data_IF_691388081593
#
_entry.id   IF_691388081593
#
_cell.length_a   1.000
_cell.length_b   1.000
_cell.length_c   1.000
_cell.angle_alpha   90.00
_cell.angle_beta   90.00
_cell.angle_gamma   90.00
#
_symmetry.space_group_name_H-M   'P 1'
#
loop_
_entity.id
_entity.type
_entity.pdbx_description
1 polymer ?
#
# COMPACT_ATOMS: atom_id res chain seq x y z
N UNK A 1 3.95 17.07 -8.90
CA UNK A 1 3.61 17.12 -7.36
C UNK A 1 2.95 15.09 -7.09
N UNK A 2 3.79 14.46 -6.30
CA UNK A 2 3.33 13.15 -5.57
C UNK A 2 2.72 13.57 -4.38
N UNK A 3 0.98 13.01 -4.44
CA UNK A 3 0.41 12.97 -3.29
C UNK A 3 -0.52 11.75 -2.92
N UNK A 4 -0.86 11.17 -2.07
CA UNK A 4 -2.12 10.04 -1.33
C UNK A 4 -2.88 10.64 -1.17
N UNK A 5 -4.24 10.06 -1.58
CA UNK A 5 -5.53 10.39 -1.58
C UNK A 5 -5.63 10.16 -0.07
N UNK A 6 -5.15 9.22 0.60
CA UNK A 6 -5.11 8.79 2.12
C UNK A 6 -4.80 9.63 2.71
N UNK A 7 -3.51 10.98 2.57
CA UNK A 7 -3.02 11.39 3.22
C UNK A 7 -3.04 12.76 3.06
N UNK A 8 -3.39 13.17 1.76
CA UNK A 8 -3.34 14.59 1.78
C UNK A 8 -4.90 14.88 1.04
N UNK A 9 -6.11 14.08 1.52
CA UNK A 9 -7.15 14.40 0.79
C UNK A 9 -7.70 15.93 -0.05
N UNK A 10 -6.87 16.69 0.71
CA UNK A 10 -7.50 18.09 0.43
C UNK A 10 -6.75 18.59 -0.86
N UNK A 11 -5.36 18.31 -1.70
CA UNK A 11 -4.83 18.56 -2.35
C UNK A 11 -5.11 17.39 -3.25
N UNK A 12 -5.50 16.14 -3.08
CA UNK A 12 -6.62 15.03 -4.01
C UNK A 12 -7.78 15.58 -5.09
N UNK A 13 -8.31 16.35 -3.86
CA UNK A 13 -9.70 17.27 -4.16
C UNK A 13 -9.28 17.85 -5.06
N UNK A 14 -8.57 19.44 -5.14
CA UNK A 14 -7.89 20.08 -5.71
C UNK A 14 -7.24 19.42 -7.13
N UNK A 15 -7.06 18.28 -7.21
CA UNK A 15 -6.52 17.65 -8.77
C UNK A 15 -5.41 18.06 -8.24
N UNK A 16 -3.94 18.02 -7.18
CA UNK A 16 -2.95 19.29 -7.57
C UNK A 16 -2.40 17.83 -7.28
N UNK A 17 -2.43 16.92 -8.54
CA UNK A 17 -1.46 16.03 -8.86
C UNK A 17 -1.53 15.64 -10.48
N UNK A 18 -0.59 14.63 -11.07
CA UNK A 18 -0.61 14.53 -12.32
C UNK A 18 -0.03 12.36 -12.35
N UNK A 19 -1.00 11.96 -12.62
CA UNK A 19 -0.76 10.80 -13.41
C UNK A 19 0.14 10.71 -14.33
N UNK A 20 1.34 9.54 -14.16
CA UNK A 20 1.74 9.43 -15.34
C UNK A 20 1.59 8.84 -16.72
N UNK A 21 2.16 9.06 -17.41
CA UNK A 21 1.46 8.16 -18.85
C UNK A 21 1.16 7.29 -18.92
N UNK A 22 1.80 5.91 -17.97
CA UNK A 22 1.21 4.70 -18.06
C UNK A 22 -0.20 4.44 -16.84
N UNK A 23 -0.05 5.12 -16.41
CA UNK A 23 -1.24 5.97 -15.65
C UNK A 23 -2.49 6.19 -16.41
N UNK A 24 -2.66 7.00 -16.69
CA UNK A 24 -3.36 8.04 -17.59
C UNK A 24 -4.11 6.78 -18.51
N UNK A 25 -3.03 5.82 -19.26
CA UNK A 25 -3.14 5.04 -20.83
C UNK A 25 -4.52 3.52 -20.30
N UNK A 26 -3.64 3.38 -18.68
CA UNK A 26 -4.87 2.58 -18.10
C UNK A 26 -6.14 2.85 -17.53
N UNK A 27 -6.07 4.08 -17.12
CA UNK A 27 -7.06 4.72 -17.02
C UNK A 27 -8.11 4.82 -18.39
N UNK A 28 -7.59 5.05 -19.33
CA UNK A 28 -8.56 5.50 -20.47
C UNK A 28 -8.93 4.75 -21.15
N UNK A 29 -7.96 2.83 -20.77
CA UNK A 29 -8.44 1.57 -21.27
C UNK A 29 -9.79 1.29 -20.72
N UNK A 30 -9.19 0.80 -19.13
CA UNK A 30 -10.67 0.92 -18.21
C UNK A 30 -11.64 1.68 -18.50
N UNK A 31 -11.69 3.08 -18.38
CA UNK A 31 -13.01 3.98 -18.53
C UNK A 31 -13.56 3.68 -19.87
N UNK A 32 -12.74 3.59 -20.77
CA UNK A 32 -13.27 3.19 -22.09
C UNK A 32 -14.40 1.67 -22.11
N UNK A 33 -13.85 0.92 -21.85
CA UNK A 33 -14.16 -0.55 -21.33
C UNK A 33 -15.65 -0.36 -20.76
N UNK A 34 -15.72 0.59 -19.61
CA UNK A 34 -16.65 0.39 -18.66
C UNK A 34 -18.04 1.08 -19.58
N UNK A 35 -17.67 1.90 -20.47
CA UNK A 35 -18.22 2.86 -20.76
C UNK A 35 -19.04 1.98 -22.10
N UNK A 36 -18.37 0.89 -22.88
CA UNK A 36 -18.84 -0.01 -23.89
C UNK A 36 -19.33 -0.97 -22.94
N UNK A 37 -19.00 -2.10 -22.03
CA UNK A 37 -19.65 -3.09 -21.59
C UNK A 37 -20.85 -3.29 -20.23
N UNK A 38 -20.53 -1.91 -19.44
CA UNK A 38 -20.91 -1.50 -18.06
C UNK A 38 -21.25 -2.50 -17.37
N UNK A 39 -20.09 -3.68 -17.19
CA UNK A 39 -19.81 -5.17 -16.65
C UNK A 39 -18.30 -5.07 -16.85
N UNK A 40 -17.69 -6.38 -15.95
CA UNK A 40 -16.41 -7.11 -16.48
C UNK A 40 -15.78 -6.13 -15.75
N UNK A 41 -14.44 -6.98 -15.54
CA UNK A 41 -13.11 -6.98 -14.19
C UNK A 41 -12.01 -6.61 -14.31
N UNK A 42 -11.56 -5.70 -13.95
CA UNK A 42 -10.24 -4.68 -14.19
C UNK A 42 -9.79 -5.01 -12.75
N UNK A 43 -8.20 -5.05 -13.12
CA UNK A 43 -7.47 -5.34 -12.07
C UNK A 43 -6.01 -4.86 -12.36
N UNK A 44 -5.57 -4.04 -12.01
CA UNK A 44 -4.28 -3.11 -11.93
C UNK A 44 -3.24 -3.63 -10.67
N UNK A 45 -1.91 -4.29 -10.99
CA UNK A 45 -1.07 -4.76 -9.98
C UNK A 45 0.02 -3.67 -10.26
N UNK A 46 0.84 -3.59 -9.05
CA UNK A 46 2.40 -3.04 -9.13
C UNK A 46 2.98 -2.31 -7.73
N UNK A 47 3.90 -2.48 -7.75
CA UNK A 47 5.10 -2.37 -6.70
C UNK A 47 4.34 -1.22 -5.89
N UNK A 48 4.96 -1.04 -4.38
CA UNK A 48 4.36 0.11 -3.39
C UNK A 48 5.60 1.41 -3.84
N UNK A 49 4.40 2.31 -3.94
CA UNK A 49 4.56 3.48 -4.68
C UNK A 49 4.43 3.95 -5.80
N UNK A 50 3.74 2.60 -6.62
CA UNK A 50 3.30 3.24 -8.22
C UNK A 50 2.14 3.87 -8.05
N UNK A 51 1.71 4.16 -7.08
CA UNK A 51 0.54 4.68 -7.44
C UNK A 51 -0.78 4.50 -7.64
N UNK A 52 -0.88 3.38 -7.23
CA UNK A 52 -2.00 2.27 -7.40
C UNK A 52 -3.35 3.12 -6.77
N UNK A 53 -3.16 3.40 -4.91
CA UNK A 53 -4.23 3.96 -4.97
C UNK A 53 -5.04 5.42 -5.53
N UNK A 54 -3.85 5.95 -5.88
CA UNK A 54 -4.40 7.25 -6.54
C UNK A 54 -5.05 7.24 -7.94
N UNK A 55 -4.19 6.09 -9.05
CA UNK A 55 -5.39 5.81 -10.06
C UNK A 55 -6.61 5.46 -9.57
N UNK A 56 -6.73 4.57 -8.68
CA UNK A 56 -8.25 3.65 -8.38
C UNK A 56 -8.81 5.16 -7.79
N UNK A 57 -8.51 5.88 -7.15
CA UNK A 57 -9.27 7.11 -6.86
C UNK A 57 -9.78 8.00 -7.67
N UNK A 58 -8.60 8.25 -8.69
CA UNK A 58 -9.07 9.42 -9.51
C UNK A 58 -9.81 8.55 -10.64
N UNK A 59 -9.71 7.19 -11.16
CA UNK A 59 -10.78 6.71 -11.79
C UNK A 59 -12.13 6.30 -10.88
N UNK A 60 -12.59 6.55 -9.52
CA UNK A 60 -13.75 6.56 -8.68
C UNK A 60 -14.03 7.96 -8.70
N UNK A 61 -13.26 9.30 -8.66
CA UNK A 61 -13.98 10.14 -9.30
C UNK A 61 -15.02 10.77 -10.50
N UNK A 62 -13.95 10.22 -11.58
CA UNK A 62 -14.70 10.08 -12.83
C UNK A 62 -15.94 9.07 -12.77
N UNK A 63 -15.86 8.32 -12.41
CA UNK A 63 -16.72 7.18 -12.52
C UNK A 63 -18.21 8.16 -11.94
N UNK A 64 -17.86 8.81 -10.99
CA UNK A 64 -18.81 9.35 -9.56
C UNK A 64 -19.42 10.68 -10.28
N UNK A 65 -18.73 11.14 -11.30
CA UNK A 65 -19.58 12.46 -11.99
C UNK A 65 -20.84 12.27 -11.92
N UNK A 66 -21.17 11.02 -12.13
CA UNK A 66 -23.03 10.95 -12.71
C UNK A 66 -23.10 9.87 -11.82
N UNK A 67 -22.64 9.20 -11.54
CA UNK A 67 -23.72 8.02 -10.72
C UNK A 67 -22.81 7.55 -9.27
N UNK A 68 -23.57 6.93 -8.79
CA UNK A 68 -23.04 6.48 -7.27
C UNK A 68 -21.32 5.28 -7.71
N UNK A 69 -20.93 5.32 -7.04
CA UNK A 69 -19.63 4.26 -7.07
C UNK A 69 -19.51 3.86 -5.74
N UNK A 70 -18.80 2.53 -5.00
CA UNK A 70 -18.54 1.70 -3.95
C UNK A 70 -17.19 1.44 -4.32
N UNK A 71 -16.56 2.20 -2.68
CA UNK A 71 -14.93 1.69 -2.81
C UNK A 71 -14.59 1.08 -1.93
N UNK A 72 -14.26 -0.18 -1.67
CA UNK A 72 -14.02 -1.11 -0.58
C UNK A 72 -12.39 -1.00 -0.47
N UNK A 73 -12.15 -0.29 0.71
CA UNK A 73 -10.67 -0.63 1.10
C UNK A 73 -10.74 -1.80 2.55
N UNK A 74 -9.51 -2.91 1.95
CA UNK A 74 -8.86 -3.82 2.58
C UNK A 74 -7.90 -3.81 3.52
N UNK A 75 -7.97 -3.88 4.35
CA UNK A 75 -6.88 -3.57 5.64
C UNK A 75 -7.12 -2.35 6.28
N UNK A 76 -6.52 -1.67 7.32
CA UNK A 76 -6.85 -0.85 8.27
C UNK A 76 -7.40 0.67 7.33
N UNK A 77 -8.11 1.92 7.89
CA UNK A 77 -8.88 2.85 7.06
C UNK A 77 -8.26 4.02 8.50
N UNK A 78 -7.47 4.59 7.70
CA UNK A 78 -7.04 5.99 8.59
C UNK A 78 -7.96 6.83 8.36
N UNK A 79 -8.04 8.03 9.53
CA UNK A 79 -9.51 9.02 9.98
C UNK A 79 -9.17 9.68 8.39
N UNK A 80 -8.28 9.83 7.86
CA UNK A 80 -8.47 10.64 5.98
C UNK A 80 -9.01 10.35 5.76
N UNK A 81 -9.84 8.64 5.25
CA UNK A 81 -10.33 8.16 4.23
C UNK A 81 -11.97 9.09 4.87
N UNK A 82 -12.38 9.65 5.87
CA UNK A 82 -13.58 10.31 6.41
C UNK A 82 -13.39 11.60 5.86
N UNK A 83 -12.91 12.34 5.17
CA UNK A 83 -12.31 13.59 4.38
C UNK A 83 -13.10 13.18 3.15
N UNK A 84 -12.20 12.28 2.46
CA UNK A 84 -13.37 11.81 1.10
C UNK A 84 -14.51 11.77 1.15
N UNK A 85 -15.11 10.70 2.10
CA UNK A 85 -16.13 10.29 2.02
C UNK A 85 -17.14 11.77 2.39
N UNK A 86 -17.00 12.58 2.86
CA UNK A 86 -16.98 13.97 3.36
C UNK A 86 -17.71 14.62 2.16
N UNK A 87 -16.36 14.66 1.73
CA UNK A 87 -16.40 15.63 0.20
C UNK A 87 -16.93 15.21 -1.16
N UNK A 88 -16.80 13.36 -1.22
CA UNK A 88 -17.17 12.95 -2.32
C UNK A 88 -18.32 12.09 -2.11
N UNK A 89 -19.29 13.01 -1.85
CA UNK A 89 -20.79 12.14 -2.12
C UNK A 89 -21.04 11.23 -2.66
N UNK A 90 -20.95 11.14 -3.78
CA UNK A 90 -21.17 10.04 -4.93
C UNK A 90 -20.24 8.38 -5.01
N UNK A 91 -19.34 8.62 -3.89
CA UNK A 91 -18.54 7.75 -3.78
C UNK A 91 -18.61 7.53 -1.91
N UNK A 92 -19.44 5.77 -2.24
CA UNK A 92 -19.62 5.26 -0.61
C UNK A 92 -18.06 4.40 -0.23
N UNK A 93 -17.66 4.21 0.73
CA UNK A 93 -16.32 4.27 1.68
C UNK A 93 -17.14 2.41 2.47
N UNK A 94 -17.00 1.41 1.94
CA UNK A 94 -17.11 0.30 3.02
C UNK A 94 -15.77 -0.62 3.52
N UNK A 95 -16.14 -0.82 4.46
CA UNK A 95 -14.55 -1.60 4.99
C UNK A 95 -15.21 -3.14 4.54
N UNK A 96 -14.35 -4.28 3.93
CA UNK A 96 -14.14 -5.37 3.99
C UNK A 96 -15.39 -6.35 4.89
N UNK A 97 -15.03 -5.89 6.67
CA UNK A 97 -16.03 -6.70 6.86
C UNK A 97 -17.29 -6.45 6.70
N UNK A 98 -17.95 -4.69 6.51
CA UNK A 98 -18.71 -5.10 6.49
C UNK A 98 -20.02 -5.46 4.99
N UNK A 99 -18.89 -6.05 4.01
CA UNK A 99 -19.00 -7.06 2.67
C UNK A 99 -19.55 -8.31 3.64
N UNK A 100 -18.47 -8.74 3.98
CA UNK A 100 -18.57 -10.22 4.77
C UNK A 100 -19.85 -10.62 5.72
N UNK A 101 -20.19 -9.35 6.22
CA UNK A 101 -21.22 -9.70 7.59
C UNK A 101 -22.61 -9.39 6.98
N UNK A 102 -23.00 -9.48 6.06
CA UNK A 102 -23.79 -9.69 5.23
C UNK A 102 -25.17 -8.05 5.63
N UNK A 103 -24.23 -7.01 5.98
CA UNK A 103 -25.09 -6.07 5.94
C UNK A 103 -26.11 -5.62 4.39
N UNK A 104 -27.17 -5.31 4.87
CA UNK A 104 -27.98 -5.22 2.98
C UNK A 104 -27.21 -3.91 2.61
N UNK A 105 -25.87 -4.47 1.98
CA UNK A 105 -25.42 -3.66 1.07
C UNK A 105 -26.33 -3.82 -0.42
N UNK A 106 -26.34 -3.03 -1.05
CA UNK A 106 -27.36 -3.19 -2.31
C UNK A 106 -26.62 -2.51 -3.21
N UNK A 107 -25.46 -3.01 -3.73
CA UNK A 107 -24.78 -3.55 -4.50
C UNK A 107 -25.29 -2.44 -5.74
N UNK A 108 -26.40 -2.81 -5.93
CA UNK A 108 -27.55 -2.44 -7.63
C UNK A 108 -27.52 -0.87 -7.42
N UNK A 109 -27.00 -0.07 -6.25
CA UNK A 109 -27.18 1.31 -5.79
C UNK A 109 -25.57 1.65 -6.84
N UNK A 110 -25.00 0.97 -7.09
CA UNK A 110 -23.21 0.98 -7.79
C UNK A 110 -23.63 1.02 -9.06
N UNK A 111 -22.74 1.79 -9.78
CA UNK A 111 -22.35 1.44 -11.01
C UNK A 111 -21.44 1.11 -11.23
N UNK A 112 -20.07 0.79 -10.19
CA UNK A 112 -18.95 0.29 -10.36
C UNK A 112 -18.62 0.43 -8.87
N UNK A 113 -17.65 -0.71 -8.67
CA UNK A 113 -16.84 -1.35 -7.47
C UNK A 113 -15.86 -1.35 -7.58
N UNK A 114 -14.98 -0.45 -6.40
CA UNK A 114 -13.84 0.05 -6.51
C UNK A 114 -12.72 -1.06 -5.63
N UNK A 115 -11.65 -1.48 -5.37
CA UNK A 115 -11.31 -2.11 -4.35
C UNK A 115 -10.15 -2.04 -4.24
N UNK A 116 -9.56 -1.72 -2.93
CA UNK A 116 -8.10 -0.99 -2.77
C UNK A 116 -7.26 -2.11 -1.88
N UNK A 117 -5.96 -2.41 -2.09
CA UNK A 117 -5.67 -3.76 -1.60
C UNK A 117 -6.31 -4.87 -2.07
N UNK A 118 -6.72 -5.49 -2.59
CA UNK A 118 -7.33 -6.75 -2.98
C UNK A 118 -6.80 -7.95 -2.84
N UNK A 119 -5.50 -7.71 -2.37
CA UNK A 119 -4.63 -8.79 -2.20
C UNK A 119 -5.09 -9.26 -0.31
N UNK A 120 -5.56 -8.76 0.16
CA UNK A 120 -5.88 -8.82 1.73
C UNK A 120 -7.43 -9.42 1.52
N UNK A 121 -8.31 -9.12 0.43
CA UNK A 121 -9.84 -9.75 0.28
C UNK A 121 -9.50 -11.53 1.04
N UNK A 122 -10.77 -11.59 1.69
CA UNK A 122 -11.23 -12.79 2.09
C UNK A 122 -11.89 -13.55 1.33
N UNK A 123 -11.47 -15.03 0.84
CA UNK A 123 -12.19 -15.55 -0.68
C UNK A 123 -13.40 -15.22 -0.90
N UNK A 124 -14.22 -15.43 0.56
CA UNK A 124 -15.56 -15.33 0.30
C UNK A 124 -16.10 -13.90 0.02
N UNK A 125 -15.54 -13.06 0.40
CA UNK A 125 -15.60 -11.53 -0.04
C UNK A 125 -15.17 -10.93 -1.66
N UNK A 126 -14.16 -12.07 -2.28
CA UNK A 126 -13.99 -11.74 -3.66
C UNK A 126 -15.06 -12.75 -4.54
N UNK A 127 -15.38 -14.09 -3.72
CA UNK A 127 -16.53 -14.61 -4.63
C UNK A 127 -17.39 -13.81 -4.84
N UNK A 128 -18.21 -12.71 -3.43
CA UNK A 128 -19.37 -12.00 -4.01
C UNK A 128 -18.94 -10.89 -4.94
N UNK A 129 -17.61 -10.69 -5.27
CA UNK A 129 -17.47 -9.14 -5.92
C UNK A 129 -17.35 -9.78 -6.97
N UNK A 130 -16.62 -10.81 -7.68
CA UNK A 130 -16.99 -11.71 -9.10
C UNK A 130 -18.02 -11.92 -9.54
N UNK A 131 -19.16 -12.43 -8.36
CA UNK A 131 -20.79 -12.84 -8.96
C UNK A 131 -20.88 -10.58 -9.39
N UNK A 132 -20.90 -10.03 -8.58
CA UNK A 132 -21.17 -8.61 -9.29
C UNK A 132 -20.47 -8.20 -10.04
N UNK A 133 -19.91 -8.50 -10.57
CA UNK A 133 -18.48 -8.24 -11.32
C UNK A 133 -19.55 -8.96 -13.29
N UNK A 134 -20.10 -9.56 -13.16
CA UNK A 134 -21.09 -10.29 -14.06
C UNK A 134 -22.27 -9.19 -14.74
N UNK A 135 -22.69 -8.57 -13.48
CA UNK A 135 -23.50 -7.40 -13.68
C UNK A 135 -23.06 -5.93 -13.85
N UNK A 136 -21.82 -5.59 -13.04
CA UNK A 136 -21.03 -4.28 -13.31
C UNK A 136 -19.73 -4.49 -12.97
N UNK A 137 -19.15 -3.15 -13.50
CA UNK A 137 -17.60 -3.06 -13.56
C UNK A 137 -17.00 -3.02 -12.10
N UNK A 138 -15.67 -4.15 -11.85
CA UNK A 138 -15.20 -4.70 -10.79
C UNK A 138 -14.13 -4.00 -10.77
N UNK A 139 -13.28 -3.53 -10.14
CA UNK A 139 -11.86 -2.94 -10.76
C UNK A 139 -10.91 -3.36 -9.00
N UNK A 140 -10.12 -3.98 -9.06
CA UNK A 140 -9.27 -4.32 -8.28
C UNK A 140 -7.52 -3.44 -8.29
N UNK A 141 -7.44 -2.86 -7.39
CA UNK A 141 -6.05 -2.58 -7.25
C UNK A 141 -5.35 -3.47 -5.93
N UNK A 142 -3.99 -4.28 -6.32
CA UNK A 142 -3.74 -5.05 -5.70
C UNK A 142 -1.72 -4.83 -5.69
N UNK A 143 -0.81 -5.07 -4.41
CA UNK A 143 0.64 -5.48 -5.14
C UNK A 143 0.85 -6.63 -5.99
N UNK A 144 2.04 -6.43 -6.24
CA UNK A 144 2.41 -7.98 -7.40
C UNK A 144 3.02 -8.78 -6.58
N UNK A 145 2.85 -10.01 -7.32
CA UNK A 145 2.71 -11.07 -6.62
C UNK A 145 4.23 -11.14 -5.78
N UNK A 146 5.00 -11.01 -6.41
CA UNK A 146 6.96 -10.85 -5.88
C UNK A 146 6.82 -9.92 -4.62
N UNK A 147 5.69 -9.51 -4.72
CA UNK A 147 5.69 -8.67 -2.71
C UNK A 147 4.55 -8.94 -1.82
N UNK A 148 3.75 -9.92 -2.05
CA UNK A 148 3.15 -10.59 -1.35
C UNK A 148 3.97 -11.71 -0.80
N UNK A 149 3.43 -11.66 0.50
CA UNK A 149 4.07 -12.61 1.73
C UNK A 149 3.17 -13.86 1.31
N UNK A 150 3.79 -15.54 1.44
CA UNK A 150 3.06 -16.60 1.84
C UNK A 150 1.85 -16.55 2.24
N UNK A 151 2.03 -16.01 3.22
CA UNK A 151 0.13 -15.83 4.21
C UNK A 151 -0.90 -15.24 3.25
N UNK A 152 -0.29 -13.90 2.51
CA UNK A 152 -1.35 -13.50 1.49
C UNK A 152 -1.67 -14.09 0.76
N UNK A 153 -0.29 -14.97 0.01
CA UNK A 153 -0.63 -15.74 -1.37
C UNK A 153 -1.79 -17.06 -0.75
N UNK A 154 -2.00 -17.50 0.51
CA UNK A 154 -2.68 -18.70 1.18
C UNK A 154 -3.90 -18.20 1.71
N UNK A 155 -3.87 -16.78 1.47
CA UNK A 155 -5.82 -16.38 1.62
C UNK A 155 -5.93 -16.36 0.02
N UNK A 156 -5.50 -16.42 -0.91
CA UNK A 156 -5.84 -17.29 -2.20
C UNK A 156 -6.43 -16.08 -3.28
N UNK A 157 -6.81 -14.74 -2.71
CA UNK A 157 -7.33 -13.93 -3.40
C UNK A 157 -6.45 -13.87 -4.91
N UNK A 158 -5.50 -13.22 -5.23
CA UNK A 158 -4.51 -13.36 -6.18
C UNK A 158 -4.81 -14.24 -7.18
N UNK A 159 -4.76 -15.31 -6.70
CA UNK A 159 -4.66 -16.97 -7.84
C UNK A 159 -6.29 -16.78 -8.03
N UNK A 160 -7.04 -16.47 -7.27
CA UNK A 160 -8.59 -16.36 -7.55
C UNK A 160 -8.68 -15.27 -9.07
N UNK A 161 -8.24 -13.96 -8.51
CA UNK A 161 -8.44 -12.77 -9.28
C UNK A 161 -7.49 -13.43 -10.84
N UNK A 162 -6.75 -14.11 -10.96
CA UNK A 162 -5.62 -14.59 -12.14
C UNK A 162 -6.44 -15.64 -12.66
N UNK A 163 -7.27 -16.65 -12.07
CA UNK A 163 -7.86 -17.49 -12.78
C UNK A 163 -9.04 -17.17 -13.43
N UNK A 164 -9.50 -15.87 -13.43
CA UNK A 164 -11.44 -15.43 -13.08
C UNK A 164 -11.21 -15.20 -14.89
N UNK A 165 -12.05 -15.56 -15.46
CA UNK A 165 -12.33 -15.38 -17.23
C UNK A 165 -12.60 -13.92 -17.83
N UNK A 166 -12.22 -13.59 -18.46
CA UNK A 166 -12.24 -12.15 -18.50
C UNK A 166 -11.88 -11.15 -18.15
N UNK A 167 -10.83 -11.43 -17.23
CA UNK A 167 -10.38 -10.13 -16.24
C UNK A 167 -9.45 -9.42 -17.15
N UNK A 168 -9.16 -8.22 -16.91
CA UNK A 168 -7.86 -7.52 -17.92
C UNK A 168 -7.40 -7.09 -16.70
N UNK A 169 -6.34 -7.50 -16.90
CA UNK A 169 -4.92 -7.23 -16.02
C UNK A 169 -4.28 -5.96 -16.58
N UNK A 170 -3.32 -4.54 -15.90
CA UNK A 170 -2.65 -4.14 -15.88
C UNK A 170 -1.61 -4.05 -14.87
N UNK A 171 0.03 -3.94 -15.80
CA UNK A 171 0.82 -3.72 -14.94
C UNK A 171 1.59 -2.24 -14.67
N UNK A 172 1.44 -1.75 -13.41
CA UNK A 172 2.12 -0.24 -13.05
C UNK A 172 3.39 -0.88 -12.78
N UNK A 173 4.74 -0.09 -13.69
CA UNK A 173 5.79 -0.51 -13.68
C UNK A 173 6.91 0.74 -12.94
N UNK A 174 6.11 2.14 -13.61
CA UNK A 174 6.79 3.14 -13.01
C UNK A 174 6.55 3.88 -11.35
N UNK A 175 7.46 3.26 -10.55
CA UNK A 175 7.35 3.89 -9.39
C UNK A 175 7.50 5.64 -9.56
N UNK A 176 6.84 5.91 -8.88
CA UNK A 176 6.38 7.50 -8.31
C UNK A 176 6.77 8.21 -7.31
N UNK A 177 7.06 7.38 -6.13
CA UNK A 177 7.30 8.10 -4.64
C UNK A 177 8.41 7.35 -4.41
N UNK A 178 9.04 6.34 -4.32
CA UNK A 178 10.59 5.82 -4.07
C UNK A 178 11.80 6.49 -4.95
N UNK A 179 12.50 6.41 -4.15
CA UNK A 179 13.68 6.52 -4.91
C UNK A 179 13.98 4.65 -5.33
N UNK A 180 14.36 4.94 -6.66
CA UNK A 180 13.95 3.66 -7.67
C UNK A 180 15.31 2.70 -6.66
N UNK A 181 16.39 2.93 -6.12
CA UNK A 181 17.53 2.49 -5.25
C UNK A 181 16.91 2.12 -4.30
N UNK A 182 15.82 2.53 -3.11
CA UNK A 182 15.67 2.24 -1.89
C UNK A 182 14.64 1.16 -2.29
N UNK A 183 14.07 1.63 -3.33
CA UNK A 183 12.53 0.56 -3.37
C UNK A 183 13.39 -1.25 -4.03
N UNK A 184 14.59 -0.58 -4.62
CA UNK A 184 15.30 -1.92 -5.31
C UNK A 184 15.54 -2.73 -4.27
N UNK A 185 16.52 -1.88 -2.94
CA UNK A 185 17.25 -2.75 -1.87
C UNK A 185 16.23 -3.35 -0.69
N UNK A 186 15.25 -2.05 -0.72
CA UNK A 186 13.96 -3.16 0.35
C UNK A 186 13.11 -4.35 -0.27
N UNK A 187 13.04 -4.61 -1.54
CA UNK A 187 12.36 -5.84 -2.47
C UNK A 187 13.78 -7.08 -2.35
N UNK A 188 14.88 -6.44 -2.33
CA UNK A 188 15.79 -7.53 -2.77
C UNK A 188 16.36 -8.03 -1.00
N UNK A 189 15.76 -7.09 0.06
CA UNK A 189 16.07 -7.40 1.57
C UNK A 189 14.74 -7.92 1.70
N UNK A 190 13.55 -8.09 1.39
CA UNK A 190 12.37 -9.04 1.32
C UNK A 190 12.33 -10.73 1.13
N UNK A 191 13.11 -10.28 -0.11
CA UNK A 191 13.46 -11.60 -0.81
C UNK A 191 14.89 -11.82 -1.19
N UNK A 192 15.74 -12.18 -1.04
CA UNK A 192 17.32 -12.24 -1.40
C UNK A 192 17.17 -13.36 -2.97
N UNK A 193 18.09 -12.19 -3.92
CA UNK A 193 17.55 -12.85 -5.13
C UNK A 193 18.94 -13.95 -5.47
N UNK A 194 18.25 -14.98 -6.20
CA UNK A 194 19.42 -16.03 -6.18
C UNK A 194 20.49 -15.80 -7.20
N UNK A 195 21.20 -15.47 -7.50
CA UNK A 195 22.74 -15.05 -8.08
C UNK A 195 22.71 -14.14 -9.10
N UNK A 196 22.24 -12.90 -8.63
CA UNK A 196 22.52 -11.74 -9.13
C UNK A 196 24.00 -10.63 -8.08
N UNK A 197 24.58 -10.00 -9.31
CA UNK A 197 25.76 -9.52 -8.81
C UNK A 197 25.82 -8.38 -7.57
N UNK A 198 26.79 -7.78 -6.50
CA UNK A 198 26.38 -6.85 -5.85
C UNK A 198 26.17 -5.79 -6.90
N UNK A 199 25.03 -5.08 -5.95
CA UNK A 199 24.64 -3.66 -6.93
C UNK A 199 24.91 -2.75 -5.66
N UNK A 200 25.19 -1.52 -5.68
CA UNK A 200 25.78 -0.64 -4.69
C UNK A 200 24.25 0.19 -4.68
N UNK A 201 24.30 0.65 -3.35
CA UNK A 201 22.88 1.79 -3.14
C UNK A 201 24.04 2.53 -1.72
N UNK A 202 24.26 3.94 -2.77
CA UNK A 202 24.58 4.82 -2.41
C UNK A 202 23.78 5.35 -1.22
N UNK A 203 22.37 5.20 -1.28
CA UNK A 203 21.04 6.29 -0.45
C UNK A 203 21.08 5.47 0.70
N UNK A 204 21.80 3.98 1.04
CA UNK A 204 21.08 3.08 2.00
C UNK A 204 22.34 2.71 2.76
N UNK A 205 22.36 2.84 4.14
CA UNK A 205 23.25 2.37 5.08
C UNK A 205 22.48 1.22 5.81
N UNK A 206 23.90 -0.03 5.38
CA UNK A 206 23.10 -0.58 7.18
C UNK A 206 24.51 -0.81 8.01
N UNK A 207 24.28 -0.75 8.75
CA UNK A 207 25.14 -0.24 10.18
C UNK A 207 25.04 -1.88 11.12
N UNK A 208 25.80 -2.47 11.43
CA UNK A 208 25.97 -3.83 12.58
C UNK A 208 26.17 -2.98 13.82
N UNK A 209 25.35 -3.24 15.23
CA UNK A 209 25.41 -3.10 16.27
C UNK A 209 26.06 -4.46 16.99
N UNK A 210 27.12 -4.38 18.02
CA UNK A 210 27.37 -5.10 18.67
C UNK A 210 26.41 -5.68 19.66
N UNK A 211 25.64 -4.67 20.30
CA UNK A 211 25.21 -5.39 21.30
C UNK A 211 23.44 -4.23 21.06
N UNK A 212 22.89 -3.96 22.58
CA UNK A 212 21.31 -3.26 22.75
C UNK A 212 21.88 -2.10 22.80
N UNK A 213 23.09 -2.07 23.68
CA UNK A 213 23.46 -0.09 23.96
C UNK A 213 23.81 0.79 22.90
N UNK A 214 25.07 -0.79 21.79
CA UNK A 214 25.28 0.31 20.62
C UNK A 214 24.15 0.21 19.69
N UNK A 215 23.47 -0.44 19.13
CA UNK A 215 21.87 -0.60 18.60
C UNK A 215 21.52 0.75 18.86
N UNK A 216 21.00 1.33 20.23
CA UNK A 216 20.34 2.39 20.77
C UNK A 216 21.30 3.79 20.32
N UNK A 217 22.23 3.72 20.36
CA UNK A 217 23.49 4.44 20.43
C UNK A 217 23.70 5.18 18.80
N UNK A 218 23.43 4.17 18.02
CA UNK A 218 23.37 4.86 16.51
C UNK A 218 22.26 4.90 16.07
N UNK A 219 20.66 4.51 16.44
CA UNK A 219 20.05 4.90 16.07
C UNK A 219 19.62 6.52 16.88
N UNK A 220 19.94 6.85 18.09
CA UNK A 220 20.01 8.19 18.44
C UNK A 220 20.84 9.21 17.73
N UNK A 221 21.77 8.63 17.00
CA UNK A 221 22.92 9.42 16.19
C UNK A 221 22.02 9.84 14.91
N UNK A 222 21.37 8.69 14.10
CA UNK A 222 20.85 8.71 13.23
C UNK A 222 19.28 10.05 13.05
N UNK A 223 19.19 10.02 14.41
CA UNK A 223 17.53 10.64 14.87
C UNK A 223 18.28 12.24 14.66
N UNK A 224 19.54 12.10 15.52
CA UNK A 224 20.17 13.85 15.37
C UNK A 224 20.74 14.15 13.85
N UNK A 225 21.06 13.27 13.14
CA UNK A 225 21.47 13.30 11.62
C UNK A 225 20.42 14.16 11.41
N UNK A 226 18.80 14.33 11.75
CA UNK A 226 17.34 14.12 11.20
C UNK A 226 16.85 12.68 9.99
N UNK A 227 17.40 11.96 10.61
CA UNK A 227 16.66 10.73 10.19
C UNK A 227 15.21 10.52 11.11
N UNK A 228 14.49 9.84 10.66
CA UNK A 228 12.78 9.83 11.54
C UNK A 228 12.81 7.69 11.72
N UNK A 229 12.90 7.54 12.91
CA UNK A 229 12.55 6.22 13.11
C UNK A 229 11.18 5.89 13.67
N UNK A 230 9.99 4.92 13.21
CA UNK A 230 9.19 5.00 12.84
C UNK A 230 9.05 3.56 14.30
N UNK A 231 10.13 2.93 14.68
CA UNK A 231 9.96 2.09 15.66
C UNK A 231 8.95 2.20 16.74
N UNK A 232 7.37 1.80 16.92
CA UNK A 232 7.08 1.95 18.12
C UNK A 232 7.28 1.72 19.45
N UNK A 233 8.12 1.04 19.95
CA UNK A 233 8.76 0.94 21.01
C UNK A 233 9.90 1.50 21.29
N UNK A 234 10.55 2.26 20.06
CA UNK A 234 11.31 3.13 20.42
C UNK A 234 10.81 4.69 20.93
N UNK A 235 9.66 4.87 20.29
CA UNK A 235 8.99 6.52 20.31
C UNK A 235 8.20 6.01 21.97
N UNK A 236 7.78 5.43 22.26
CA UNK A 236 7.41 5.32 23.89
C UNK A 236 8.46 5.68 25.06
N UNK A 237 10.04 4.95 24.39
CA UNK A 237 11.06 4.88 25.12
C UNK A 237 11.68 6.90 25.21
N UNK A 238 11.69 7.20 23.68
CA UNK A 238 11.76 8.45 24.03
C UNK A 238 10.44 9.55 24.50
N UNK A 239 9.40 8.80 24.60
CA UNK A 239 8.30 10.51 24.92
C UNK A 239 8.47 9.86 26.71
N UNK A 240 9.26 8.71 27.37
CA UNK A 240 8.83 8.61 28.90
C UNK A 240 10.04 9.65 28.93
N UNK A 241 10.78 9.98 27.83
CA UNK A 241 12.25 11.17 28.72
C UNK A 241 11.75 12.76 28.15
N UNK A 242 11.02 12.79 27.32
CA UNK A 242 10.21 13.96 27.25
C UNK A 242 9.19 14.49 28.11
N UNK A 243 9.34 15.09 29.19
CA UNK A 243 7.75 15.84 29.75
C UNK A 243 6.95 16.91 28.63
N UNK A 244 6.57 16.40 28.13
CA UNK A 244 5.65 17.35 27.00
C UNK A 244 4.83 15.90 26.24
N UNK A 245 3.69 16.05 26.70
CA UNK A 245 2.63 15.26 26.03
C UNK A 245 2.29 15.79 24.98
N UNK A 246 2.97 15.79 23.66
CA UNK A 246 2.44 15.52 22.81
C UNK A 246 1.19 14.71 21.80
N UNK A 247 -0.09 14.62 22.03
CA UNK A 247 -0.72 13.82 21.10
C UNK A 247 -0.52 12.99 20.59
N UNK A 248 -0.27 11.71 20.64
CA UNK A 248 0.21 10.26 19.25
C UNK A 248 -1.62 10.09 18.47
N UNK A 249 -1.01 11.03 17.47
CA UNK A 249 -2.04 11.06 16.45
C UNK A 249 -1.75 9.94 15.84
N UNK A 250 -2.35 8.93 15.21
CA UNK A 250 -2.18 7.63 14.37
C UNK A 250 -1.17 8.05 13.14
N UNK A 251 0.14 7.82 13.25
CA UNK A 251 1.14 7.89 12.21
C UNK A 251 1.19 7.14 10.49
N UNK A 252 -0.08 6.48 10.18
CA UNK A 252 -0.11 5.67 9.18
C UNK A 252 -0.26 6.37 8.20
N UNK A 253 1.06 6.29 7.27
CA UNK A 253 1.93 6.46 6.08
C UNK A 253 2.19 8.02 5.65
N UNK A 254 3.30 8.35 7.01
CA UNK A 254 3.70 9.64 6.61
C UNK A 254 5.27 9.54 5.56
N UNK A 255 4.86 9.90 4.35
CA UNK A 255 6.79 9.68 3.92
C UNK A 255 7.20 10.63 4.50
N UNK A 256 8.17 10.44 4.72
CA UNK A 256 9.63 10.90 5.34
C UNK A 256 10.86 11.16 4.13
N UNK A 257 11.52 12.07 4.19
CA UNK A 257 12.49 12.09 3.21
C UNK A 257 13.86 11.41 4.04
N UNK A 258 14.29 11.01 5.40
CA UNK A 258 15.23 10.01 5.58
C UNK A 258 14.64 9.09 6.60
N UNK A 259 14.85 7.89 6.43
CA UNK A 259 14.45 6.93 7.64
C UNK A 259 15.36 6.36 8.30
N UNK A 260 15.84 5.99 9.45
CA UNK A 260 16.31 4.78 10.05
C UNK A 260 15.61 3.80 10.84
N UNK A 261 15.40 2.74 10.52
CA UNK A 261 14.84 1.51 11.42
C UNK A 261 15.79 0.11 11.93
N UNK A 262 15.12 0.19 12.85
CA UNK A 262 16.32 -1.52 13.03
C UNK A 262 15.18 -2.75 13.27
N UNK A 263 16.55 -3.96 12.35
CA UNK A 263 16.43 -5.13 12.12
C UNK A 263 17.27 -5.95 13.37
N UNK A 264 16.34 -6.29 14.13
CA UNK A 264 17.19 -7.36 15.18
C UNK A 264 17.22 -8.53 14.82
N UNK A 265 17.29 -9.08 16.36
CA UNK A 265 17.55 -11.22 16.09
C UNK A 265 16.08 -11.71 16.11
N UNK A 266 14.93 -10.66 15.83
CA UNK A 266 13.37 -11.10 15.75
C UNK A 266 13.29 -11.56 14.11
N UNK A 267 14.50 -10.91 13.30
CA UNK A 267 14.20 -10.90 11.92
C UNK A 267 15.38 -12.14 11.38
N UNK A 268 14.40 -12.99 10.45
CA UNK A 268 15.89 -14.17 9.43
C UNK A 268 15.04 -14.47 8.19
N UNK A 269 16.09 -15.45 7.67
CA UNK A 269 15.65 -15.60 6.17
C UNK A 269 15.34 -16.67 6.22
N UNK A 270 14.26 -17.47 5.60
CA UNK A 270 13.69 -18.93 5.62
C UNK A 270 14.53 -19.51 4.23
N UNK A 271 14.06 -21.12 4.18
CA UNK A 271 15.52 -21.54 3.36
C UNK A 271 14.74 -21.36 1.77
N UNK A 272 13.84 -20.45 1.35
CA UNK A 272 13.82 -19.81 0.08
C UNK A 272 14.27 -18.41 0.35
N UNK A 273 14.22 -18.10 1.13
CA UNK A 273 15.02 -16.63 0.78
C UNK A 273 14.08 -15.79 1.41
N UNK A 274 13.07 -15.76 1.63
CA UNK A 274 12.25 -14.61 2.31
C UNK A 274 12.65 -14.24 3.83
N UNK A 275 12.45 -13.23 3.67
CA UNK A 275 12.60 -12.22 5.18
C UNK A 275 11.17 -12.93 5.90
N UNK A 276 11.41 -13.33 7.21
CA UNK A 276 10.66 -13.43 8.28
C UNK A 276 10.81 -12.79 9.57
N UNK A 277 9.99 -12.78 10.29
CA UNK A 277 9.90 -12.43 11.95
C UNK A 277 9.20 -13.12 12.58
N UNK A 278 9.98 -13.46 13.89
CA UNK A 278 9.21 -14.13 15.01
C UNK A 278 8.33 -13.84 15.91
N UNK A 279 7.41 -12.15 15.74
CA UNK A 279 6.93 -12.01 16.64
C UNK A 279 6.12 -10.78 15.85
N UNK A 280 6.32 -10.26 14.80
CA UNK A 280 5.63 -9.06 13.92
C UNK A 280 5.24 -10.12 12.63
N UNK A 281 3.94 -9.22 12.08
CA UNK A 281 3.99 -9.23 10.11
C UNK A 281 5.35 -8.29 9.42
N UNK A 282 5.92 -9.05 8.87
CA UNK A 282 7.25 -8.30 7.75
C UNK A 282 6.30 -7.83 6.59
N UNK A 283 5.29 -7.37 6.86
CA UNK A 283 4.71 -6.66 5.78
C UNK A 283 5.07 -5.03 6.22
N UNK A 284 4.90 -5.15 7.63
CA UNK A 284 4.83 -3.65 8.50
C UNK A 284 5.99 -3.36 8.37
N UNK A 285 7.27 -3.81 8.43
CA UNK A 285 8.31 -3.50 8.13
C UNK A 285 8.34 -2.79 6.68
N UNK A 286 8.22 -3.84 5.48
CA UNK A 286 7.84 -3.53 3.99
C UNK A 286 7.37 -1.81 3.95
N UNK A 287 6.45 -2.15 4.55
CA UNK A 287 5.32 -0.61 4.26
C UNK A 287 6.22 0.51 5.49
N UNK A 288 6.51 0.43 6.37
CA UNK A 288 7.33 1.31 7.20
C UNK A 288 8.55 1.76 6.02
N UNK A 289 9.34 0.87 5.60
CA UNK A 289 10.93 1.34 4.75
C UNK A 289 10.19 1.58 3.93
N UNK A 290 9.36 1.64 2.98
CA UNK A 290 8.90 1.91 1.62
C UNK A 290 8.35 3.30 1.73
N UNK A 291 8.01 4.08 2.98
CA UNK A 291 8.10 5.08 3.33
C UNK A 291 9.28 6.48 2.98
N UNK A 292 10.03 5.65 3.46
CA UNK A 292 11.83 6.78 3.19
C UNK A 292 11.69 7.20 1.38
N UNK A 293 12.00 7.92 1.10
CA UNK A 293 11.99 9.12 -0.14
C UNK A 293 13.33 9.14 -0.76
N UNK A 294 14.70 9.49 0.29
CA UNK A 294 15.68 9.85 -0.21
C UNK A 294 17.07 8.73 0.48
N UNK A 295 16.67 8.84 1.45
CA UNK A 295 17.68 8.19 2.26
C UNK A 295 17.38 6.92 3.42
N UNK A 296 17.37 6.00 3.30
CA UNK A 296 17.30 4.65 4.38
C UNK A 296 18.67 4.55 5.20
N UNK A 297 18.60 4.18 6.43
CA UNK A 297 19.15 3.81 7.34
C UNK A 297 19.19 2.38 8.14
N UNK A 298 19.45 1.41 8.03
CA UNK A 298 19.04 0.11 8.79
C UNK A 298 20.80 -0.61 10.00
N UNK A 299 19.75 -0.49 11.31
CA UNK A 299 20.61 -0.83 12.05
C UNK A 299 20.44 -2.20 12.50
N UNK A 300 21.65 -3.09 12.22
CA UNK A 300 21.61 -4.62 12.11
C UNK A 300 22.45 -5.15 13.61
#
# INVERSE_FOLDING_TARGET
YLISPLTEPGRFLKKEYFLTYQQRDIERQILKKIRADRTGYFWFTGLPGTGKTLLLYDIAMKLSGRQRVCMIHCGEAGKEWKVLHERLRRVEYLAEDSVQTGAEIRFEAYSAILVDEAHLLSPNTLEILLEIGKTRPVIFSSNCEDMISPEELDLGAIKLLGEQPGIQTFHLTNRIRANAELSYFIQNMMHLPHGRGMRRYPHVAVVYANDESEAANLLNDYIRQGYECQESDWQEKLEKQSDSAVEIQSRHTREVDRMVNRLDGRYYYDEMGYLRSTERDVRHLFYQLSEAKEELALVV
#
